data_IF_713860461095
#
_entry.id   IF_713860461095
#
_cell.length_a   1.000
_cell.length_b   1.000
_cell.length_c   1.000
_cell.angle_alpha   90.00
_cell.angle_beta   90.00
_cell.angle_gamma   90.00
#
_symmetry.space_group_name_H-M   'P 1'
#
loop_
_entity.id
_entity.type
_entity.pdbx_description
1 polymer ?
#
# COMPACT_ATOMS: atom_id res chain seq x y z
N UNK A 1 -35.62 16.77 -20.25
CA UNK A 1 -35.67 16.16 -18.68
C UNK A 1 -34.60 15.53 -18.27
N UNK A 2 -33.40 15.16 -18.71
CA UNK A 2 -32.17 14.53 -18.58
C UNK A 2 -31.01 14.90 -17.68
N UNK A 3 -31.41 15.59 -16.53
CA UNK A 3 -30.06 16.09 -15.37
C UNK A 3 -29.86 15.15 -14.40
N UNK A 4 -30.71 14.36 -14.07
CA UNK A 4 -30.89 13.65 -12.65
C UNK A 4 -30.51 12.30 -12.57
N UNK A 5 -30.13 11.31 -13.95
CA UNK A 5 -30.07 9.93 -14.27
C UNK A 5 -28.24 9.86 -14.28
N UNK A 6 -27.05 10.84 -14.70
CA UNK A 6 -26.03 10.86 -14.78
C UNK A 6 -25.51 11.09 -13.69
N UNK A 7 -26.72 11.94 -12.32
CA UNK A 7 -25.63 11.93 -10.94
C UNK A 7 -25.36 10.85 -9.96
N UNK A 8 -26.35 9.99 -10.08
CA UNK A 8 -26.37 8.57 -9.27
C UNK A 8 -25.39 7.78 -9.84
N UNK A 9 -25.24 7.42 -11.23
CA UNK A 9 -24.07 6.49 -11.62
C UNK A 9 -22.72 6.72 -11.20
N UNK A 10 -22.18 8.32 -11.22
CA UNK A 10 -21.08 8.74 -10.27
C UNK A 10 -21.03 9.00 -9.13
N UNK A 11 -22.04 8.87 -8.03
CA UNK A 11 -21.81 8.75 -6.86
C UNK A 11 -22.01 7.42 -6.18
N UNK A 12 -22.78 6.58 -6.76
CA UNK A 12 -22.70 5.02 -6.55
C UNK A 12 -21.69 4.47 -6.68
N UNK A 13 -20.24 4.70 -8.29
CA UNK A 13 -18.89 4.14 -8.24
C UNK A 13 -18.05 4.73 -7.10
N UNK A 14 -18.60 5.43 -6.43
CA UNK A 14 -17.59 6.10 -5.56
C UNK A 14 -17.91 5.15 -3.77
N UNK A 15 -19.04 4.89 -3.59
CA UNK A 15 -18.73 4.05 -2.30
C UNK A 15 -19.07 2.60 -2.57
N UNK A 16 -18.33 2.04 -3.62
CA UNK A 16 -18.02 1.14 -3.87
C UNK A 16 -16.65 0.68 -3.28
N UNK A 17 -16.57 -0.55 -3.15
CA UNK A 17 -14.97 -1.32 -2.20
C UNK A 17 -14.18 -1.00 -3.47
N UNK A 18 -12.90 -0.59 -3.53
CA UNK A 18 -12.40 -0.93 -4.28
C UNK A 18 -11.77 -2.07 -4.81
N UNK A 19 -12.76 -2.99 -5.32
CA UNK A 19 -12.10 -4.36 -5.43
C UNK A 19 -11.06 -4.98 -6.31
N UNK A 20 -10.75 -4.06 -7.83
CA UNK A 20 -10.41 -4.18 -8.37
C UNK A 20 -8.28 -3.39 -8.00
N UNK A 21 -8.51 -3.10 -7.28
CA UNK A 21 -7.41 -2.78 -6.54
C UNK A 21 -6.59 -3.37 -5.46
N UNK A 22 -7.85 -4.19 -4.82
CA UNK A 22 -7.26 -4.96 -3.76
C UNK A 22 -6.75 -6.28 -4.29
N UNK A 23 -7.62 -6.62 -5.10
CA UNK A 23 -7.18 -8.08 -6.12
C UNK A 23 -5.56 -7.65 -6.62
N UNK A 24 -5.67 -6.82 -7.43
CA UNK A 24 -3.91 -5.95 -7.73
C UNK A 24 -3.20 -6.56 -6.27
N UNK A 25 -3.63 -5.59 -5.51
CA UNK A 25 -2.41 -5.61 -4.51
C UNK A 25 -2.17 -7.38 -3.59
N UNK A 26 -3.24 -8.15 -3.52
CA UNK A 26 -3.68 -9.26 -3.10
C UNK A 26 -2.53 -10.24 -4.31
N UNK A 27 -2.75 -10.01 -5.43
CA UNK A 27 -1.79 -10.66 -6.57
C UNK A 27 0.15 -10.15 -6.48
N UNK A 28 0.10 -9.38 -5.90
CA UNK A 28 1.38 -8.23 -6.01
C UNK A 28 1.98 -9.14 -4.38
N UNK A 29 1.16 -9.37 -3.45
CA UNK A 29 1.52 -9.69 -1.97
C UNK A 29 1.62 -12.04 -2.25
N UNK A 30 1.04 -12.22 -3.14
CA UNK A 30 1.47 -13.23 -3.47
C UNK A 30 2.39 -13.87 -3.87
N UNK A 31 2.68 -13.01 -5.26
CA UNK A 31 3.82 -13.15 -6.36
C UNK A 31 5.17 -12.61 -5.51
N UNK A 32 4.73 -11.15 -4.95
CA UNK A 32 6.40 -11.27 -3.77
C UNK A 32 6.60 -12.26 -3.02
N UNK A 33 5.57 -13.03 -1.92
CA UNK A 33 5.54 -14.33 -1.34
C UNK A 33 6.45 -15.36 -2.18
N UNK A 34 6.06 -15.57 -3.61
CA UNK A 34 6.27 -16.45 -3.95
C UNK A 34 8.10 -16.27 -5.04
N UNK A 35 8.05 -15.22 -5.13
CA UNK A 35 9.49 -14.42 -5.19
C UNK A 35 10.39 -14.90 -4.34
N UNK A 36 10.13 -14.34 -3.07
CA UNK A 36 10.82 -14.66 -1.85
C UNK A 36 11.49 -16.24 -1.47
N UNK A 37 10.24 -17.14 -1.85
CA UNK A 37 10.47 -18.70 -2.05
C UNK A 37 11.21 -19.26 -2.72
N UNK A 38 11.86 -18.29 -4.02
CA UNK A 38 12.48 -18.85 -4.84
C UNK A 38 13.73 -18.64 -4.83
N UNK A 39 14.03 -17.69 -4.23
CA UNK A 39 15.34 -17.28 -4.04
C UNK A 39 16.17 -17.06 -2.41
N UNK A 40 15.06 -16.92 -1.57
CA UNK A 40 15.70 -17.31 -0.18
C UNK A 40 16.07 -18.85 0.42
N UNK A 41 15.42 -20.20 -0.47
CA UNK A 41 15.59 -21.37 -0.61
C UNK A 41 14.50 -21.85 0.79
N UNK A 42 13.82 -22.36 0.44
CA UNK A 42 13.30 -23.26 1.17
C UNK A 42 13.77 -24.34 1.50
N UNK A 43 14.33 -24.43 2.67
CA UNK A 43 15.49 -25.49 3.67
C UNK A 43 14.55 -26.60 3.98
N UNK A 44 13.83 -27.59 2.68
CA UNK A 44 13.14 -28.45 3.25
C UNK A 44 14.27 -29.78 3.76
N UNK A 45 13.80 -29.38 4.86
CA UNK A 45 14.41 -31.09 6.06
C UNK A 45 13.73 -31.83 5.57
N UNK A 46 15.25 -32.91 4.92
CA UNK A 46 14.85 -34.36 4.63
C UNK A 46 14.04 -35.31 5.52
N UNK A 47 14.06 -34.88 6.40
CA UNK A 47 13.44 -36.02 7.83
C UNK A 47 12.07 -35.29 8.08
N UNK A 48 11.81 -34.04 7.68
CA UNK A 48 9.67 -33.65 7.77
C UNK A 48 9.10 -33.81 6.47
N UNK A 49 9.56 -34.41 5.75
CA UNK A 49 9.15 -34.39 4.41
C UNK A 49 7.99 -33.62 3.74
N UNK A 50 7.68 -33.74 2.55
CA UNK A 50 7.19 -32.37 1.47
C UNK A 50 6.36 -31.59 2.10
N UNK A 51 5.66 -32.91 3.06
CA UNK A 51 4.01 -32.26 3.44
C UNK A 51 4.30 -31.44 4.55
N UNK A 52 4.90 -31.25 5.67
CA UNK A 52 5.38 -30.42 6.62
C UNK A 52 6.04 -28.94 6.42
N UNK A 53 6.50 -28.72 5.41
CA UNK A 53 7.36 -28.18 4.67
C UNK A 53 6.61 -26.70 4.24
N UNK A 54 4.87 -28.20 3.34
CA UNK A 54 4.27 -26.60 2.53
C UNK A 54 3.19 -26.32 3.30
N UNK A 55 3.10 -27.10 4.91
CA UNK A 55 1.97 -26.43 5.90
C UNK A 55 2.29 -25.17 6.26
N UNK A 56 3.76 -25.32 6.76
CA UNK A 56 4.83 -24.13 7.37
C UNK A 56 4.72 -22.88 6.31
N UNK A 57 4.82 -23.32 4.71
CA UNK A 57 5.05 -22.08 3.76
C UNK A 57 3.46 -21.72 3.99
N UNK A 58 2.47 -22.26 4.01
CA UNK A 58 1.20 -22.01 3.86
C UNK A 58 0.79 -21.34 5.19
N UNK A 59 1.12 -21.15 6.16
CA UNK A 59 1.23 -20.73 7.42
C UNK A 59 1.85 -19.57 7.58
N UNK A 60 2.95 -19.81 7.30
CA UNK A 60 3.96 -18.24 7.01
C UNK A 60 3.39 -17.22 5.97
N UNK A 61 2.84 -17.81 4.82
CA UNK A 61 1.91 -16.97 3.55
C UNK A 61 1.21 -16.23 4.59
N UNK A 62 -0.22 -16.90 5.03
CA UNK A 62 -1.32 -16.72 5.91
C UNK A 62 -0.89 -15.35 6.75
N UNK A 63 0.13 -15.43 7.94
CA UNK A 63 0.26 -14.71 8.50
C UNK A 63 0.66 -13.82 8.31
N UNK A 64 1.92 -13.77 7.20
CA UNK A 64 2.21 -12.39 6.59
C UNK A 64 1.37 -11.74 6.03
N UNK A 65 0.72 -12.46 5.26
CA UNK A 65 -0.24 -11.31 4.65
C UNK A 65 -1.60 -10.77 5.89
N UNK A 66 -1.67 -11.57 7.03
CA UNK A 66 -2.50 -10.52 8.02
C UNK A 66 -1.58 -9.59 8.01
N UNK A 67 -0.51 -9.60 9.00
CA UNK A 67 0.54 -9.15 8.87
C UNK A 67 0.39 -7.52 7.99
N UNK A 68 0.31 -7.79 6.76
CA UNK A 68 0.57 -6.88 6.05
C UNK A 68 -0.92 -6.11 5.55
N UNK A 69 -2.06 -7.00 5.84
CA UNK A 69 -3.01 -6.18 5.75
C UNK A 69 -3.03 -5.45 7.19
N UNK A 70 -3.04 -5.52 8.39
CA UNK A 70 -3.07 -5.14 9.63
C UNK A 70 -2.37 -3.82 9.32
N UNK A 71 -1.47 -3.60 8.60
CA UNK A 71 -0.48 -2.55 8.23
C UNK A 71 -1.22 -2.29 7.58
N UNK A 72 -1.93 -1.87 6.42
CA UNK A 72 -2.89 -1.55 5.75
C UNK A 72 -3.62 -0.58 6.32
N UNK A 73 -4.83 -1.17 7.14
CA UNK A 73 -5.82 -0.82 7.86
C UNK A 73 -4.99 0.22 9.12
N UNK A 74 -3.49 0.09 9.68
CA UNK A 74 -3.15 1.32 10.11
C UNK A 74 -2.82 2.09 9.44
N UNK A 75 -1.96 2.43 8.29
CA UNK A 75 -2.13 3.05 7.56
C UNK A 75 -3.22 3.88 7.21
N UNK A 76 -4.39 3.02 6.57
CA UNK A 76 -5.74 3.90 6.03
C UNK A 76 -5.86 5.27 7.51
N UNK A 77 -6.60 4.39 8.64
CA UNK A 77 -6.35 5.17 10.03
C UNK A 77 -5.32 6.49 10.16
N UNK A 78 -4.25 6.19 9.59
CA UNK A 78 -3.41 7.25 9.88
C UNK A 78 -3.37 8.30 8.64
N UNK A 79 -3.73 8.16 7.96
CA UNK A 79 -4.12 8.97 6.66
C UNK A 79 -5.52 9.72 7.17
N UNK A 80 -6.80 8.50 7.27
CA UNK A 80 -8.04 9.30 7.43
C UNK A 80 -7.83 10.17 8.34
N UNK A 81 -7.43 10.04 9.74
CA UNK A 81 -8.01 10.90 10.84
C UNK A 81 -7.02 11.99 10.51
N UNK A 82 -6.19 12.27 10.70
CA UNK A 82 -5.67 13.50 10.06
C UNK A 82 -5.93 14.78 8.81
N UNK A 83 -6.46 13.94 8.00
CA UNK A 83 -6.96 14.47 6.78
C UNK A 83 -8.32 14.91 7.07
N UNK A 84 -9.19 14.40 7.90
CA UNK A 84 -10.42 14.71 8.46
C UNK A 84 -10.72 15.79 9.47
N UNK A 85 -9.25 15.45 10.38
CA UNK A 85 -9.01 16.77 11.35
C UNK A 85 -8.69 18.12 10.33
N UNK A 86 -7.97 17.62 9.38
CA UNK A 86 -7.26 19.24 8.36
C UNK A 86 -8.50 19.94 8.06
N UNK A 87 -9.03 19.21 6.88
CA UNK A 87 -10.02 18.91 6.55
C UNK A 87 -11.53 19.67 7.07
N UNK A 88 -11.70 19.58 8.79
CA UNK A 88 -13.00 19.94 8.63
C UNK A 88 -13.94 19.21 8.61
N UNK A 89 -13.81 17.79 7.96
CA UNK A 89 -14.92 17.35 7.05
C UNK A 89 -15.26 15.98 7.85
N UNK A 90 -16.44 15.65 7.71
CA UNK A 90 -16.36 14.06 8.10
C UNK A 90 -16.10 13.05 7.08
N UNK A 91 -16.79 13.52 5.53
CA UNK A 91 -16.56 12.81 4.48
C UNK A 91 -15.23 12.57 3.86
N UNK A 92 -14.54 12.18 3.79
CA UNK A 92 -13.01 11.55 3.78
C UNK A 92 -13.46 10.74 2.70
N UNK A 93 -13.24 10.60 1.48
CA UNK A 93 -13.65 9.80 -0.04
C UNK A 93 -12.90 8.64 0.57
N UNK A 94 -13.69 7.82 1.55
CA UNK A 94 -12.71 6.72 1.98
C UNK A 94 -12.53 5.15 1.09
N UNK A 95 -13.11 5.21 -0.12
CA UNK A 95 -13.03 4.09 -0.92
C UNK A 95 -11.85 4.63 -1.72
N UNK A 96 -11.44 5.70 -2.04
CA UNK A 96 -10.52 6.59 -3.11
C UNK A 96 -9.29 6.30 -1.90
N UNK A 97 -8.84 6.66 -0.79
CA UNK A 97 -8.08 6.06 0.01
C UNK A 97 -7.46 4.55 0.34
N UNK A 98 -8.67 3.94 0.32
CA UNK A 98 -8.71 2.00 0.30
C UNK A 98 -7.73 2.15 -1.44
N UNK A 99 -8.20 2.53 -2.44
CA UNK A 99 -8.14 2.45 -4.07
C UNK A 99 -6.43 2.61 -3.88
N UNK A 100 -6.28 4.33 -3.45
CA UNK A 100 -4.80 4.54 -3.30
C UNK A 100 -4.08 3.72 -2.65
N UNK A 101 -4.00 3.49 -1.40
CA UNK A 101 -3.11 2.55 -0.48
C UNK A 101 -3.20 0.86 -1.23
N UNK A 102 -3.67 0.54 -1.93
CA UNK A 102 -4.08 -0.77 -2.55
C UNK A 102 -2.74 -0.75 -3.97
N UNK A 103 -2.96 0.48 -4.88
CA UNK A 103 -2.14 0.58 -5.64
C UNK A 103 -0.94 1.07 -5.23
N UNK A 104 -0.69 1.89 -4.81
CA UNK A 104 0.81 2.60 -4.24
C UNK A 104 1.58 1.70 -2.99
N UNK A 105 0.86 0.70 -2.25
CA UNK A 105 1.27 -0.57 -1.39
C UNK A 105 1.53 -1.41 -2.46
N UNK A 106 1.14 -1.89 -3.58
CA UNK A 106 1.08 -2.59 -4.39
C UNK A 106 2.55 -2.46 -5.65
N UNK A 107 3.02 -1.31 -5.92
CA UNK A 107 3.67 -0.83 -6.45
C UNK A 107 5.20 -0.80 -5.98
N UNK A 108 4.97 -0.03 -4.88
CA UNK A 108 5.79 -0.10 -3.58
C UNK A 108 6.77 -1.75 -3.43
N UNK A 109 5.78 -2.61 -2.77
CA UNK A 109 6.17 -3.94 -2.66
C UNK A 109 7.10 -4.76 -3.84
N UNK A 110 6.37 -4.26 -5.31
CA UNK A 110 7.45 -5.14 -6.70
C UNK A 110 8.32 -3.88 -6.67
N UNK A 111 8.64 -2.45 -6.38
CA UNK A 111 9.77 -1.71 -6.12
C UNK A 111 10.83 -2.77 -5.51
N UNK A 112 10.42 -2.86 -4.13
CA UNK A 112 11.54 -3.66 -3.16
C UNK A 112 11.70 -4.70 -3.59
N UNK A 113 10.85 -5.61 -3.99
CA UNK A 113 11.11 -7.32 -4.72
C UNK A 113 12.07 -6.67 -5.59
N UNK A 114 11.75 -5.99 -6.41
CA UNK A 114 12.82 -5.63 -7.46
C UNK A 114 14.35 -5.32 -7.29
N UNK A 115 14.31 -4.23 -6.50
CA UNK A 115 15.42 -3.75 -5.44
C UNK A 115 16.13 -4.98 -4.77
N UNK A 116 15.45 -5.69 -4.27
CA UNK A 116 16.42 -6.93 -3.88
C UNK A 116 16.87 -7.60 -4.67
N UNK A 117 15.81 -8.09 -5.56
CA UNK A 117 16.66 -8.53 -6.70
C UNK A 117 17.81 -8.56 -7.93
N UNK A 118 18.02 -7.36 -7.79
CA UNK A 118 19.52 -6.43 -7.86
C UNK A 118 20.68 -5.97 -7.06
N UNK A 119 20.29 -6.87 -5.37
CA UNK A 119 21.18 -6.71 -4.88
C UNK A 119 21.46 -5.68 -4.16
N UNK A 120 20.25 -4.31 -4.16
CA UNK A 120 20.12 -3.27 -3.54
C UNK A 120 19.49 -2.79 -2.46
N UNK A 121 18.63 -4.24 -1.88
CA UNK A 121 17.53 -4.10 -1.30
C UNK A 121 17.95 -3.11 0.06
N UNK A 122 19.43 -2.85 0.43
CA UNK A 122 19.71 -1.82 2.27
C UNK A 122 19.26 -0.59 1.46
N UNK A 123 19.74 -0.38 0.15
CA UNK A 123 20.66 1.47 -0.15
C UNK A 123 19.43 2.38 -0.36
N UNK A 124 19.82 2.93 1.52
CA UNK A 124 19.07 4.05 1.77
C UNK A 124 18.71 5.31 0.38
N UNK A 125 19.10 5.42 -0.77
CA UNK A 125 18.97 6.64 -1.82
C UNK A 125 17.73 5.39 -2.88
N UNK A 126 17.76 4.49 -2.45
CA UNK A 126 16.21 3.62 -3.19
C UNK A 126 15.32 3.48 -2.56
N UNK A 127 15.38 3.26 -1.21
CA UNK A 127 14.39 3.46 -0.19
C UNK A 127 13.54 4.64 0.09
N UNK A 128 14.33 6.03 -0.20
CA UNK A 128 14.23 7.27 -0.51
C UNK A 128 13.43 7.71 -1.82
N UNK A 129 13.80 6.59 -2.98
CA UNK A 129 13.09 7.03 -4.19
C UNK A 129 11.95 6.50 -4.07
N UNK A 130 11.71 4.94 -4.10
CA UNK A 130 10.93 4.44 -3.60
C UNK A 130 9.60 4.87 -2.34
N UNK A 131 9.99 5.70 -1.17
CA UNK A 131 9.24 6.49 -0.42
C UNK A 131 8.41 7.81 -1.61
N UNK A 132 9.30 8.32 -2.55
CA UNK A 132 9.07 9.48 -2.98
C UNK A 132 8.11 9.11 -3.97
N UNK A 133 8.40 7.94 -4.77
CA UNK A 133 7.38 6.76 -6.13
C UNK A 133 6.16 6.84 -5.24
N UNK A 134 5.65 6.43 -4.16
CA UNK A 134 4.74 5.44 -3.35
C UNK A 134 3.96 6.55 -3.35
N UNK A 135 3.91 7.96 -2.22
CA UNK A 135 3.57 9.08 -2.20
C UNK A 135 3.08 9.74 -3.61
N UNK A 136 4.04 9.83 -4.79
CA UNK A 136 3.19 10.20 -5.70
C UNK A 136 2.32 9.33 -5.90
N UNK A 137 2.36 8.10 -6.46
CA UNK A 137 0.87 7.34 -6.70
C UNK A 137 0.13 7.33 -5.93
N UNK A 138 0.51 7.43 -4.35
CA UNK A 138 -0.67 7.65 -4.18
C UNK A 138 -2.05 9.11 -4.17
N UNK A 139 -1.13 9.92 -4.21
CA UNK A 139 -1.62 10.89 -4.58
C UNK A 139 -2.46 10.95 -5.94
N UNK A 140 -1.61 10.76 -7.04
CA UNK A 140 -2.46 10.69 -8.23
C UNK A 140 -3.06 9.70 -8.57
N UNK A 141 -3.41 8.65 -7.70
CA UNK A 141 -4.27 7.29 -7.24
C UNK A 141 -5.64 7.65 -6.46
N UNK A 142 -5.42 8.65 -5.71
CA UNK A 142 -6.20 9.28 -4.58
C UNK A 142 -6.74 10.56 -5.70
N UNK A 143 -6.30 11.69 -6.63
CA UNK A 143 -6.76 12.35 -7.07
C UNK A 143 -7.53 11.74 -8.72
N UNK A 144 -7.40 10.64 -9.37
CA UNK A 144 -8.07 10.35 -9.97
C UNK A 144 -9.29 9.86 -9.94
N UNK A 145 -10.29 10.24 -11.13
CA UNK A 145 -11.75 10.17 -11.15
C UNK A 145 -12.48 11.01 -10.96
N UNK A 146 -11.90 11.63 -9.87
CA UNK A 146 -13.17 12.27 -8.53
C UNK A 146 -12.88 13.78 -8.27
N UNK A 147 -13.69 15.00 -8.59
CA UNK A 147 -13.47 16.54 -8.47
C UNK A 147 -13.90 16.31 -7.02
N UNK A 148 -12.85 15.93 -6.07
CA UNK A 148 -12.82 16.71 -4.47
C UNK A 148 -12.47 18.19 -4.43
N UNK A 149 -13.33 18.40 -3.39
CA UNK A 149 -13.10 19.99 -2.67
C UNK A 149 -11.63 20.44 -2.72
N UNK A 150 -11.01 21.31 -2.66
CA UNK A 150 -9.88 21.73 -2.94
C UNK A 150 -9.49 21.85 -1.45
N UNK A 151 -10.08 22.16 -0.75
CA UNK A 151 -9.74 21.94 1.09
C UNK A 151 -8.99 20.57 0.96
N UNK A 152 -9.81 19.39 1.03
CA UNK A 152 -9.48 17.83 1.19
C UNK A 152 -8.70 17.97 0.55
N UNK A 153 -8.32 18.31 -0.53
CA UNK A 153 -7.02 17.89 -1.36
C UNK A 153 -5.40 18.37 -0.76
N UNK A 154 -6.14 19.89 -0.43
CA UNK A 154 -4.85 20.13 0.59
C UNK A 154 -4.54 19.64 1.93
N UNK A 155 -5.84 18.89 2.50
CA UNK A 155 -5.15 18.18 3.43
C UNK A 155 -4.40 17.02 3.32
N UNK A 156 -4.96 16.25 2.25
CA UNK A 156 -4.46 14.94 2.20
C UNK A 156 -2.79 15.21 1.71
N UNK A 157 -2.48 15.86 0.65
CA UNK A 157 -1.12 16.55 0.07
C UNK A 157 -0.15 16.43 1.30
N UNK A 158 -0.75 17.48 2.42
CA UNK A 158 0.00 17.90 3.65
C UNK A 158 0.30 16.73 4.30
N UNK A 159 -0.70 15.37 4.55
CA UNK A 159 -0.41 14.49 5.67
C UNK A 159 0.38 13.34 4.78
N UNK A 160 0.05 13.10 3.42
CA UNK A 160 1.13 12.45 2.89
C UNK A 160 2.71 12.88 2.91
N UNK A 161 2.67 14.11 2.44
CA UNK A 161 4.17 14.74 2.29
C UNK A 161 4.79 14.34 4.00
N UNK A 162 3.78 15.09 4.65
CA UNK A 162 4.35 14.42 6.29
C UNK A 162 4.71 13.30 6.52
N UNK A 163 4.10 12.16 5.78
CA UNK A 163 4.02 10.44 5.65
C UNK A 163 5.79 10.12 5.53
N UNK A 164 5.66 10.79 4.24
CA UNK A 164 7.12 10.45 2.98
C UNK A 164 8.01 11.30 4.39
N UNK A 165 8.22 12.21 5.07
CA UNK A 165 9.55 13.10 5.63
C UNK A 165 9.13 12.03 6.49
N UNK A 166 8.53 11.44 7.72
CA UNK A 166 9.02 10.10 8.59
C UNK A 166 9.21 9.39 7.96
N UNK A 167 8.82 8.35 7.05
CA UNK A 167 9.13 7.56 6.26
C UNK A 167 10.93 7.85 5.77
N UNK A 168 11.06 8.77 5.32
CA UNK A 168 12.65 9.11 5.06
C UNK A 168 13.59 9.00 6.47
N UNK A 169 13.74 9.91 7.99
CA UNK A 169 13.78 10.17 8.75
C UNK A 169 13.72 8.62 9.25
N UNK A 170 13.38 7.64 9.59
CA UNK A 170 13.15 6.51 10.08
C UNK A 170 14.35 5.99 9.01
N UNK A 171 14.70 5.96 7.71
CA UNK A 171 14.99 5.15 6.47
C UNK A 171 16.80 5.57 7.10
N UNK A 172 16.85 7.32 7.42
CA UNK A 172 18.07 7.51 7.52
C UNK A 172 18.57 7.20 9.27
N UNK A 173 17.65 7.30 9.88
CA UNK A 173 17.68 6.72 11.35
C UNK A 173 18.43 4.34 11.54
N UNK A 174 17.46 4.43 10.65
CA UNK A 174 17.82 2.87 10.64
C UNK A 174 19.06 2.87 10.22
N UNK A 175 19.25 3.21 8.99
CA UNK A 175 20.70 3.18 8.67
C UNK A 175 22.14 3.33 9.32
N UNK A 176 21.58 4.29 9.81
CA UNK A 176 22.52 5.25 11.42
C UNK A 176 22.86 3.95 12.33
N UNK A 177 22.22 2.76 12.50
CA UNK A 177 22.44 1.76 12.96
C UNK A 177 22.48 0.52 12.63
N UNK A 178 22.98 0.16 11.92
CA UNK A 178 23.44 -0.59 11.16
C UNK A 178 24.64 -0.56 10.62
#
# INVERSE_FOLDING_TARGET
MDGEQNKSGEAEAYNQFPRKAMWFYIGVIIFSALAGLLTDGVEVDPETGLGMSAVVILVSLLLGSLGVFAFAMIQYALIKIPTQWIAKDEEVYKNDIWAALFYSNAIGMLMSVLANQLGHGENVLLAAINAVVITVLFLYFYFYGTNKPAHIKRAIIIVQVLWMLLSLAFSAVAYQYL
#
